data_IF_324013757712
#
_entry.id   IF_324013757712
#
_cell.length_a   1.000
_cell.length_b   1.000
_cell.length_c   1.000
_cell.angle_alpha   90.00
_cell.angle_beta   90.00
_cell.angle_gamma   90.00
#
_symmetry.space_group_name_H-M   'P 1'
#
loop_
_entity.id
_entity.type
_entity.pdbx_description
1 polymer ?
#
# COMPACT_ATOMS: atom_id res chain seq x y z
N UNK A 1 -67.42 -51.81 -38.56
CA UNK A 1 -67.92 -51.68 -40.09
C UNK A 1 -67.43 -50.22 -40.07
N UNK A 2 -66.89 -50.09 -41.77
CA UNK A 2 -66.41 -49.14 -42.43
C UNK A 2 -67.06 -47.38 -41.70
N UNK A 3 -66.32 -46.19 -41.86
CA UNK A 3 -65.07 -45.48 -42.69
C UNK A 3 -65.33 -44.31 -42.22
N UNK A 4 -64.51 -42.98 -42.99
CA UNK A 4 -62.55 -43.50 -43.31
C UNK A 4 -62.07 -41.86 -42.50
N UNK A 5 -61.16 -42.04 -42.94
CA UNK A 5 -59.71 -41.88 -43.97
C UNK A 5 -58.33 -41.04 -43.49
N UNK A 6 -57.46 -41.56 -44.12
CA UNK A 6 -56.17 -40.88 -43.63
C UNK A 6 -55.34 -39.96 -45.13
N UNK A 7 -53.98 -39.95 -44.82
CA UNK A 7 -53.03 -39.93 -44.51
C UNK A 7 -52.14 -38.88 -44.03
N UNK A 8 -50.73 -39.16 -42.89
CA UNK A 8 -49.43 -38.43 -43.03
C UNK A 8 -48.19 -38.75 -43.76
N UNK A 9 -47.38 -37.95 -44.12
CA UNK A 9 -46.03 -38.13 -44.18
C UNK A 9 -45.28 -37.06 -43.17
N UNK A 10 -43.96 -37.75 -43.15
CA UNK A 10 -42.85 -37.65 -41.66
C UNK A 10 -42.25 -36.19 -42.32
N UNK A 11 -40.89 -36.35 -41.32
CA UNK A 11 -39.61 -35.38 -41.25
C UNK A 11 -38.72 -36.43 -42.26
N UNK A 12 -37.44 -35.54 -42.11
CA UNK A 12 -36.00 -35.75 -41.76
C UNK A 12 -34.92 -34.75 -41.41
N UNK A 13 -34.48 -34.36 -40.61
CA UNK A 13 -32.74 -34.16 -40.28
C UNK A 13 -32.18 -33.18 -40.78
N UNK A 14 -31.06 -32.31 -40.18
CA UNK A 14 -29.56 -32.05 -40.20
C UNK A 14 -28.97 -31.64 -41.34
N UNK A 15 -28.59 -30.47 -41.52
CA UNK A 15 -27.42 -30.30 -42.35
C UNK A 15 -26.01 -30.37 -41.73
N UNK A 16 -25.17 -30.90 -42.14
CA UNK A 16 -23.34 -31.17 -41.64
C UNK A 16 -22.65 -30.49 -43.34
N UNK A 17 -21.08 -30.77 -42.55
CA UNK A 17 -20.40 -30.44 -43.30
C UNK A 17 -19.84 -30.55 -44.58
N UNK A 18 -19.88 -29.45 -45.85
CA UNK A 18 -18.96 -29.54 -46.72
C UNK A 18 -17.47 -28.18 -46.91
N UNK A 19 -16.41 -28.00 -46.65
CA UNK A 19 -15.48 -28.52 -47.72
C UNK A 19 -15.37 -27.09 -48.55
N UNK A 20 -14.43 -26.34 -48.43
CA UNK A 20 -13.56 -25.77 -49.18
C UNK A 20 -12.39 -26.22 -50.27
N UNK A 21 -12.17 -26.00 -51.33
CA UNK A 21 -11.10 -26.23 -51.72
C UNK A 21 -10.68 -25.40 -52.96
N UNK A 22 -9.53 -25.43 -53.44
CA UNK A 22 -8.98 -24.83 -54.31
C UNK A 22 -9.37 -23.64 -55.91
N UNK A 23 -8.08 -23.44 -56.31
CA UNK A 23 -8.11 -22.28 -57.36
C UNK A 23 -8.05 -20.81 -56.95
N UNK A 24 -6.95 -20.22 -56.55
CA UNK A 24 -5.45 -20.26 -57.42
C UNK A 24 -4.90 -19.10 -58.23
N UNK A 25 -4.30 -18.40 -58.09
CA UNK A 25 -3.33 -17.38 -58.97
C UNK A 25 -4.40 -16.85 -60.35
N UNK A 26 -4.12 -15.37 -60.29
CA UNK A 26 -2.26 -14.91 -60.82
C UNK A 26 -2.35 -13.67 -61.38
N UNK A 27 -0.77 -13.20 -60.93
CA UNK A 27 -0.62 -11.63 -61.80
C UNK A 27 -1.29 -10.69 -62.01
N UNK A 28 -0.85 -8.95 -61.78
CA UNK A 28 -0.39 -8.40 -62.36
C UNK A 28 0.12 -7.48 -62.00
N UNK A 29 1.58 -6.78 -62.98
CA UNK A 29 2.21 -5.64 -62.17
C UNK A 29 2.01 -4.65 -63.81
N UNK A 30 2.23 -3.25 -63.39
CA UNK A 30 3.79 -2.51 -63.21
C UNK A 30 4.68 -2.02 -61.89
N UNK A 31 5.71 -2.06 -61.39
CA UNK A 31 6.84 -1.41 -62.36
C UNK A 31 7.17 0.09 -61.95
N UNK A 32 8.40 0.68 -61.56
CA UNK A 32 9.70 0.84 -62.01
C UNK A 32 10.98 0.94 -61.17
N UNK A 33 11.75 0.02 -60.78
CA UNK A 33 13.06 0.62 -60.62
C UNK A 33 13.43 1.34 -58.87
N UNK A 34 14.87 1.34 -58.54
CA UNK A 34 15.54 0.85 -59.14
C UNK A 34 16.78 0.13 -58.04
N UNK A 35 17.64 -1.00 -58.17
CA UNK A 35 18.66 -1.26 -58.34
C UNK A 35 19.74 -1.59 -57.27
N UNK A 36 20.38 -2.18 -56.46
CA UNK A 36 21.18 -3.07 -55.87
C UNK A 36 21.82 -2.05 -54.37
N UNK A 37 22.40 -3.19 -53.77
CA UNK A 37 23.15 -4.16 -54.14
C UNK A 37 23.33 -5.32 -52.97
N UNK A 38 24.27 -6.18 -53.52
CA UNK A 38 24.68 -7.80 -52.31
C UNK A 38 25.61 -7.67 -51.96
N UNK A 39 25.77 -8.62 -50.95
CA UNK A 39 26.25 -9.30 -50.44
C UNK A 39 25.56 -10.22 -48.76
N UNK A 40 25.82 -11.15 -48.58
CA UNK A 40 25.98 -12.92 -49.08
C UNK A 40 25.34 -13.92 -48.46
N UNK A 41 25.36 -15.01 -49.08
CA UNK A 41 24.33 -16.42 -48.49
C UNK A 41 25.47 -16.95 -47.19
N UNK A 42 25.30 -18.03 -46.83
CA UNK A 42 24.65 -18.61 -45.78
C UNK A 42 24.44 -19.89 -44.93
N UNK A 43 24.22 -19.71 -43.72
CA UNK A 43 24.43 -21.17 -42.87
C UNK A 43 23.12 -21.35 -42.01
N UNK A 44 22.81 -22.71 -42.30
CA UNK A 44 21.56 -23.36 -41.57
C UNK A 44 21.85 -24.05 -39.63
N UNK A 45 20.38 -23.96 -39.16
CA UNK A 45 20.59 -25.50 -38.76
C UNK A 45 19.10 -25.16 -37.67
N UNK A 46 18.19 -25.88 -37.74
CA UNK A 46 16.75 -26.48 -37.41
C UNK A 46 16.37 -25.47 -35.71
N UNK A 47 15.35 -25.39 -35.72
CA UNK A 47 14.72 -25.16 -34.45
C UNK A 47 13.37 -25.51 -34.04
N UNK A 48 13.09 -26.98 -33.01
CA UNK A 48 12.10 -27.10 -32.98
C UNK A 48 11.44 -26.86 -32.31
N UNK A 49 9.88 -27.60 -32.18
CA UNK A 49 9.29 -27.22 -31.41
C UNK A 49 9.23 -27.81 -30.17
N UNK A 50 9.26 -26.88 -29.06
CA UNK A 50 7.99 -27.54 -27.67
C UNK A 50 6.74 -26.57 -27.70
N UNK A 51 5.53 -27.00 -27.65
CA UNK A 51 5.04 -27.77 -26.35
C UNK A 51 4.28 -27.01 -25.33
N UNK A 52 2.96 -26.69 -25.22
CA UNK A 52 2.69 -26.27 -24.10
C UNK A 52 3.29 -26.93 -22.82
N UNK A 53 4.02 -26.01 -21.98
CA UNK A 53 4.18 -26.43 -20.92
C UNK A 53 4.66 -25.12 -19.66
N UNK A 54 3.73 -25.75 -18.42
CA UNK A 54 2.91 -25.21 -17.43
C UNK A 54 4.30 -23.94 -16.72
N UNK A 55 4.24 -22.37 -16.65
CA UNK A 55 4.69 -21.96 -16.02
C UNK A 55 4.75 -21.86 -14.40
N UNK A 56 5.54 -22.33 -13.61
CA UNK A 56 5.31 -22.27 -11.84
C UNK A 56 5.65 -20.92 -11.81
N UNK A 57 4.13 -20.44 -11.47
CA UNK A 57 3.86 -19.13 -10.55
C UNK A 57 3.90 -19.49 -8.97
N UNK A 58 4.64 -18.60 -8.10
CA UNK A 58 4.93 -18.39 -6.90
C UNK A 58 3.81 -19.00 -5.78
N UNK A 59 3.95 -19.61 -4.70
CA UNK A 59 2.87 -20.34 -4.26
C UNK A 59 1.88 -18.91 -3.48
N UNK A 60 2.20 -17.93 -3.87
CA UNK A 60 2.07 -16.61 -2.86
C UNK A 60 0.88 -15.64 -2.88
N UNK A 61 0.55 -15.81 -4.42
CA UNK A 61 -0.19 -14.48 -5.39
C UNK A 61 -1.57 -16.09 -5.32
N UNK A 62 -2.85 -15.04 -5.12
CA UNK A 62 -4.27 -15.30 -5.33
C UNK A 62 -4.18 -15.70 -7.20
N UNK A 63 -4.62 -16.61 -7.65
CA UNK A 63 -4.63 -17.35 -8.98
C UNK A 63 -5.09 -16.10 -9.94
N UNK A 64 -4.77 -15.81 -10.97
CA UNK A 64 -4.86 -14.40 -11.87
C UNK A 64 -6.76 -14.73 -12.32
N UNK A 65 -7.74 -13.96 -11.39
CA UNK A 65 -9.10 -14.11 -12.04
C UNK A 65 -9.23 -12.97 -12.93
N UNK A 66 -8.34 -12.39 -13.63
CA UNK A 66 -8.30 -11.40 -14.86
C UNK A 66 -9.62 -11.52 -15.93
N UNK A 67 -9.57 -13.11 -15.96
CA UNK A 67 -10.44 -13.84 -17.09
C UNK A 67 -11.78 -13.22 -16.35
N UNK A 68 -12.43 -13.54 -15.20
CA UNK A 68 -13.31 -13.20 -15.02
C UNK A 68 -14.15 -11.47 -15.21
N UNK A 69 -14.11 -10.95 -15.77
CA UNK A 69 -14.63 -10.01 -16.51
C UNK A 69 -15.94 -9.41 -16.12
N UNK A 70 -15.91 -8.52 -14.58
CA UNK A 70 -17.16 -8.37 -14.19
C UNK A 70 -18.16 -7.50 -15.64
N UNK A 71 -18.97 -7.80 -16.05
CA UNK A 71 -19.35 -7.13 -17.23
C UNK A 71 -19.91 -5.36 -16.86
N UNK A 72 -20.71 -5.45 -15.60
CA UNK A 72 -21.73 -4.71 -15.59
C UNK A 72 -21.26 -3.66 -14.28
N UNK A 73 -19.76 -3.59 -14.24
CA UNK A 73 -18.69 -2.97 -13.05
C UNK A 73 -18.77 -1.50 -13.75
N UNK A 74 -18.57 -0.40 -12.77
CA UNK A 74 -18.11 1.36 -13.47
C UNK A 74 -16.33 1.03 -13.40
N UNK A 75 -16.03 1.77 -13.96
CA UNK A 75 -14.62 1.85 -13.92
C UNK A 75 -13.47 2.39 -12.47
N UNK A 76 -14.48 2.94 -11.66
CA UNK A 76 -13.90 3.16 -10.05
C UNK A 76 -14.30 1.88 -9.24
N UNK A 77 -15.33 0.71 -9.33
CA UNK A 77 -15.56 -0.43 -9.21
C UNK A 77 -14.84 -1.17 -9.05
N UNK A 78 -14.29 -1.22 -10.59
CA UNK A 78 -13.00 -2.17 -11.15
C UNK A 78 -11.13 -1.69 -10.63
N UNK A 79 -11.59 -0.61 -10.22
CA UNK A 79 -9.92 -0.01 -9.79
C UNK A 79 -10.10 -0.30 -8.21
N UNK A 80 -11.06 -0.58 -7.04
CA UNK A 80 -10.97 -0.64 -6.25
C UNK A 80 -11.17 -2.61 -6.30
N UNK A 81 -11.86 -2.62 -6.89
CA UNK A 81 -11.81 -4.44 -6.85
C UNK A 81 -10.04 -4.50 -6.98
N UNK A 82 -9.49 -3.97 -7.74
CA UNK A 82 -7.96 -4.40 -8.37
C UNK A 82 -7.16 -3.89 -7.10
N UNK A 83 -7.25 -3.29 -5.85
CA UNK A 83 -6.96 -2.24 -4.99
C UNK A 83 -6.92 -3.38 -4.19
N UNK A 84 -8.12 -3.91 -3.63
CA UNK A 84 -8.21 -5.09 -2.98
C UNK A 84 -7.14 -6.50 -3.36
N UNK A 85 -7.41 -6.74 -4.67
CA UNK A 85 -6.76 -7.55 -5.01
C UNK A 85 -5.12 -7.48 -5.00
N UNK A 86 -4.48 -6.02 -5.29
CA UNK A 86 -3.54 -6.03 -4.85
C UNK A 86 -2.68 -6.27 -3.31
N UNK A 87 -3.89 -5.77 -2.46
CA UNK A 87 -3.59 -6.46 -1.10
C UNK A 87 -3.66 -7.48 -0.36
N UNK A 88 -4.17 -8.43 -1.19
CA UNK A 88 -4.62 -10.09 -1.07
C UNK A 88 -3.25 -10.65 -0.41
N UNK A 89 -1.82 -10.49 -0.45
CA UNK A 89 -0.82 -11.25 0.40
C UNK A 89 -1.10 -10.72 1.71
N UNK A 90 -1.79 -9.70 2.64
CA UNK A 90 -2.15 -9.29 3.61
C UNK A 90 -3.95 -9.97 4.14
N UNK A 91 -4.70 -10.52 3.98
CA UNK A 91 -5.79 -10.79 3.99
C UNK A 91 -6.13 -12.24 3.86
N UNK A 92 -4.82 -12.68 2.40
CA UNK A 92 -5.55 -14.06 1.92
C UNK A 92 -3.61 -15.06 2.35
N UNK A 93 -4.05 -15.84 3.34
CA UNK A 93 -2.91 -16.74 3.70
C UNK A 93 -3.33 -18.46 3.75
N UNK A 94 -3.21 -19.02 2.83
CA UNK A 94 -3.75 -20.00 2.36
C UNK A 94 -3.24 -21.16 2.95
N UNK A 95 -1.75 -21.27 3.61
CA UNK A 95 -1.40 -22.40 3.97
C UNK A 95 -1.93 -22.41 5.82
N UNK A 96 -2.29 -21.31 6.19
CA UNK A 96 -2.65 -21.12 7.73
C UNK A 96 -4.00 -22.41 7.97
N UNK A 97 -3.52 -22.49 9.33
CA UNK A 97 -4.33 -23.52 10.58
C UNK A 97 -5.75 -22.88 10.59
N UNK A 98 -6.84 -23.20 11.06
CA UNK A 98 -8.15 -22.53 11.36
C UNK A 98 -7.19 -21.81 12.81
N UNK A 99 -7.01 -22.44 13.68
CA UNK A 99 -6.32 -22.09 15.21
C UNK A 99 -5.10 -20.98 15.05
N UNK A 100 -4.25 -21.11 13.81
CA UNK A 100 -3.78 -19.39 13.52
C UNK A 100 -4.41 -18.42 12.87
N UNK A 101 -5.28 -18.46 12.15
CA UNK A 101 -6.40 -17.89 11.46
C UNK A 101 -6.83 -17.05 13.42
N UNK A 102 -7.70 -17.86 14.05
CA UNK A 102 -7.90 -17.12 15.47
C UNK A 102 -7.16 -16.61 16.20
N UNK A 103 -5.36 -17.07 16.36
CA UNK A 103 -4.75 -16.44 16.76
C UNK A 103 -3.61 -15.32 16.21
N UNK A 104 -4.22 -14.95 15.40
CA UNK A 104 -4.14 -13.61 14.32
C UNK A 104 -4.59 -12.81 14.48
N UNK A 105 -6.17 -12.89 14.99
CA UNK A 105 -7.48 -12.16 14.70
C UNK A 105 -7.92 -11.69 16.54
N UNK A 106 -7.67 -13.05 17.05
CA UNK A 106 -8.52 -12.48 18.63
C UNK A 106 -8.12 -11.10 19.18
N UNK A 107 -6.77 -10.60 19.25
CA UNK A 107 -6.23 -9.72 19.94
C UNK A 107 -6.41 -8.21 18.54
N UNK A 108 -7.67 -8.18 18.13
CA UNK A 108 -7.92 -7.26 16.58
C UNK A 108 -9.11 -6.59 16.64
N UNK A 109 -9.28 -5.71 16.45
CA UNK A 109 -10.12 -5.09 16.45
C UNK A 109 -11.61 -5.63 15.41
N UNK A 110 -12.51 -5.58 15.67
CA UNK A 110 -14.09 -6.11 14.72
C UNK A 110 -13.76 -5.60 13.85
N UNK A 111 -14.28 -6.27 12.69
CA UNK A 111 -13.77 -6.57 11.43
C UNK A 111 -12.11 -6.53 10.80
N UNK A 112 -11.87 -7.21 11.34
CA UNK A 112 -10.27 -7.13 10.90
C UNK A 112 -10.63 -9.15 10.42
N UNK A 113 -9.98 -9.86 9.45
CA UNK A 113 -10.29 -10.76 9.08
C UNK A 113 -9.27 -11.47 8.34
N UNK A 114 -8.93 -12.95 7.64
CA UNK A 114 -8.22 -13.81 7.08
C UNK A 114 -8.97 -14.31 6.21
N UNK A 115 -9.03 -14.81 5.34
CA UNK A 115 -8.91 -16.29 4.31
C UNK A 115 -8.28 -16.83 3.97
N UNK A 116 -8.47 -18.04 4.18
CA UNK A 116 -7.24 -19.17 4.05
C UNK A 116 -7.52 -20.32 3.22
N UNK A 117 -7.11 -21.75 2.72
CA UNK A 117 -7.70 -22.20 1.81
C UNK A 117 -8.49 -23.17 2.92
N UNK A 118 -10.03 -23.82 2.57
CA UNK A 118 -10.55 -24.74 3.34
C UNK A 118 -10.21 -26.27 3.19
N UNK A 119 -9.37 -26.91 3.97
CA UNK A 119 -9.08 -28.27 4.22
C UNK A 119 -10.08 -29.30 4.81
N UNK A 120 -11.64 -28.48 4.67
CA UNK A 120 -12.72 -29.36 5.34
C UNK A 120 -13.14 -29.41 3.82
N UNK A 121 -13.07 -29.00 2.92
CA UNK A 121 -14.13 -28.72 1.72
C UNK A 121 -13.05 -27.96 0.74
N UNK A 122 -12.70 -29.26 -0.11
CA UNK A 122 -11.77 -29.02 -1.30
C UNK A 122 -12.52 -27.88 -2.25
N UNK A 123 -11.49 -26.70 -2.51
CA UNK A 123 -11.70 -25.79 -3.25
C UNK A 123 -12.91 -24.74 -2.97
N UNK A 124 -13.02 -24.73 -1.64
CA UNK A 124 -13.99 -23.45 -0.72
C UNK A 124 -13.05 -23.00 -0.18
N UNK A 125 -12.65 -21.80 0.35
CA UNK A 125 -12.22 -21.05 1.58
C UNK A 125 -13.01 -20.63 2.62
N UNK A 126 -11.87 -20.60 3.92
CA UNK A 126 -12.53 -20.37 5.57
C UNK A 126 -12.40 -18.65 5.45
N UNK A 127 -13.18 -17.92 5.69
CA UNK A 127 -13.16 -16.71 6.19
C UNK A 127 -13.41 -16.59 7.21
N UNK A 128 -12.20 -16.46 8.39
CA UNK A 128 -12.36 -16.35 9.75
C UNK A 128 -12.20 -14.58 9.76
N UNK A 129 -13.39 -14.29 10.58
CA UNK A 129 -13.47 -12.59 10.95
C UNK A 129 -13.27 -12.44 12.48
N UNK A 130 -13.19 -11.13 13.28
CA UNK A 130 -13.04 -10.42 14.47
C UNK A 130 -14.22 -10.01 14.81
N UNK A 131 -15.25 -9.90 15.87
CA UNK A 131 -16.31 -9.53 16.21
C UNK A 131 -16.74 -8.98 17.42
N UNK A 132 -17.17 -7.88 17.78
CA UNK A 132 -17.54 -6.96 18.91
C UNK A 132 -18.18 -7.48 20.30
N UNK A 133 -18.79 -8.20 19.31
CA UNK A 133 -19.48 -9.78 20.48
C UNK A 133 -20.12 -10.67 20.57
N UNK A 134 -20.16 -11.75 21.30
CA UNK A 134 -20.51 -13.38 21.28
C UNK A 134 -22.01 -13.20 20.91
N UNK A 135 -22.40 -13.60 20.38
CA UNK A 135 -23.73 -14.18 20.23
C UNK A 135 -24.75 -14.26 21.12
N UNK A 136 -25.83 -13.39 20.52
CA UNK A 136 -26.80 -13.47 22.20
C UNK A 136 -27.57 -14.96 21.86
N UNK A 137 -27.23 -15.99 23.20
CA UNK A 137 -27.37 -17.52 23.08
C UNK A 137 -26.78 -17.96 24.10
N UNK A 138 -24.84 -17.62 23.84
CA UNK A 138 -23.97 -18.41 24.66
C UNK A 138 -24.16 -18.20 25.97
N UNK A 139 -24.94 -19.19 26.76
CA UNK A 139 -25.08 -19.27 28.35
C UNK A 139 -23.83 -19.83 28.81
N UNK A 140 -23.11 -19.39 29.90
CA UNK A 140 -21.73 -19.60 30.57
C UNK A 140 -21.77 -21.13 30.80
N UNK A 141 -21.44 -22.38 29.51
CA UNK A 141 -21.24 -23.30 30.32
C UNK A 141 -20.11 -24.09 29.41
N UNK A 142 -18.76 -23.34 29.26
CA UNK A 142 -17.64 -23.59 30.12
C UNK A 142 -16.42 -22.89 30.67
N UNK A 143 -15.86 -22.88 32.15
CA UNK A 143 -14.98 -21.55 33.08
C UNK A 143 -13.88 -22.16 32.77
N UNK A 144 -13.41 -21.99 31.24
CA UNK A 144 -12.36 -22.38 30.81
C UNK A 144 -11.85 -22.18 29.42
N UNK A 145 -12.98 -21.73 28.43
CA UNK A 145 -12.62 -20.73 27.05
C UNK A 145 -11.94 -19.47 27.30
N UNK A 146 -11.27 -18.95 26.55
CA UNK A 146 -10.60 -18.12 26.71
C UNK A 146 -11.71 -17.16 25.64
N UNK A 147 -12.46 -16.08 26.31
CA UNK A 147 -13.39 -14.90 25.86
C UNK A 147 -12.99 -14.95 24.35
N UNK A 148 -11.63 -14.34 24.47
CA UNK A 148 -11.18 -13.52 23.09
C UNK A 148 -11.13 -14.52 21.64
N UNK A 149 -10.98 -15.34 22.05
CA UNK A 149 -11.32 -16.50 20.96
C UNK A 149 -13.01 -16.90 20.12
N UNK A 150 -14.16 -16.76 21.13
CA UNK A 150 -15.44 -17.04 21.03
C UNK A 150 -15.42 -15.37 20.07
N UNK A 151 -14.96 -14.65 20.28
CA UNK A 151 -15.14 -13.60 19.10
C UNK A 151 -14.84 -13.69 17.63
N UNK A 152 -13.81 -15.23 17.28
CA UNK A 152 -13.88 -14.87 16.31
C UNK A 152 -14.72 -15.97 15.14
N UNK A 153 -15.36 -15.15 14.46
CA UNK A 153 -16.30 -16.03 13.43
C UNK A 153 -16.05 -16.77 12.08
N UNK A 154 -16.18 -17.68 11.97
CA UNK A 154 -16.17 -18.83 10.61
C UNK A 154 -17.13 -18.75 9.71
N UNK A 155 -16.61 -18.57 8.39
CA UNK A 155 -17.40 -18.60 7.32
C UNK A 155 -17.15 -19.64 6.51
N UNK A 156 -17.49 -19.98 5.39
CA UNK A 156 -16.91 -20.88 4.64
C UNK A 156 -17.44 -20.11 3.15
N UNK A 157 -16.91 -19.72 2.22
CA UNK A 157 -16.60 -19.37 0.92
C UNK A 157 -16.52 -20.50 0.18
N UNK A 158 -17.70 -20.32 -0.83
CA UNK A 158 -17.99 -21.42 -1.66
C UNK A 158 -17.17 -21.12 -3.39
N UNK A 159 -16.91 -22.11 -4.14
CA UNK A 159 -16.57 -21.78 -5.68
C UNK A 159 -17.18 -22.17 -6.50
N UNK A 160 -17.83 -22.04 -7.30
CA UNK A 160 -18.67 -22.11 -8.41
C UNK A 160 -18.70 -21.71 -9.76
N UNK A 161 -19.22 -21.98 -11.02
CA UNK A 161 -18.77 -21.67 -11.77
C UNK A 161 -19.70 -20.07 -12.03
N UNK A 162 -20.04 -19.66 -11.59
CA UNK A 162 -20.50 -18.27 -11.21
C UNK A 162 -19.75 -17.29 -10.23
N UNK A 163 -18.62 -17.64 -9.92
CA UNK A 163 -17.82 -16.92 -9.22
C UNK A 163 -17.78 -17.31 -7.26
N UNK A 164 -17.65 -16.79 -6.94
CA UNK A 164 -17.55 -16.91 -4.93
C UNK A 164 -19.21 -16.43 -4.74
N UNK A 165 -19.46 -17.24 -2.88
CA UNK A 165 -20.93 -16.22 -2.14
C UNK A 165 -20.19 -16.89 -0.68
N UNK A 166 -20.68 -17.03 0.13
CA UNK A 166 -20.97 -17.09 1.69
C UNK A 166 -21.85 -18.08 1.21
N UNK A 167 -21.51 -19.52 1.90
CA UNK A 167 -22.50 -20.87 2.43
C UNK A 167 -23.42 -20.64 3.33
N UNK A 168 -24.50 -21.10 3.16
CA UNK A 168 -25.80 -21.14 4.11
C UNK A 168 -26.43 -19.18 4.05
N UNK A 169 -25.73 -18.66 3.27
CA UNK A 169 -26.50 -17.32 3.46
C UNK A 169 -27.34 -16.65 2.16
N UNK A 170 -28.89 -16.91 2.02
CA UNK A 170 -29.28 -17.02 1.20
C UNK A 170 -29.45 -16.02 0.43
N UNK A 171 -29.02 -15.03 0.81
CA UNK A 171 -29.18 -13.59 0.34
C UNK A 171 -28.02 -12.65 0.28
N UNK A 172 -26.87 -13.73 0.29
CA UNK A 172 -25.60 -13.34 -0.36
C UNK A 172 -25.46 -13.69 -2.10
N UNK A 173 -25.37 -12.63 -2.49
CA UNK A 173 -24.87 -12.72 -4.10
C UNK A 173 -23.40 -13.75 -4.35
N UNK A 174 -23.62 -13.63 -5.67
CA UNK A 174 -22.31 -14.18 -6.23
C UNK A 174 -21.86 -12.83 -6.93
N UNK A 175 -20.09 -13.39 -6.53
CA UNK A 175 -18.74 -12.47 -6.30
C UNK A 175 -18.23 -12.99 -7.57
N UNK A 176 -17.57 -12.16 -8.81
CA UNK A 176 -16.95 -12.88 -9.52
C UNK A 176 -15.74 -13.44 -9.20
N UNK A 177 -14.80 -12.92 -7.94
CA UNK A 177 -13.71 -13.31 -7.62
C UNK A 177 -13.52 -13.17 -5.78
N UNK A 178 -12.69 -13.91 -5.19
CA UNK A 178 -12.61 -13.54 -4.00
C UNK A 178 -12.40 -11.82 -3.12
N UNK A 179 -11.93 -11.02 -4.51
CA UNK A 179 -11.17 -9.60 -4.44
C UNK A 179 -12.74 -9.17 -4.36
N UNK A 180 -13.54 -9.24 -5.13
CA UNK A 180 -14.44 -8.34 -5.37
C UNK A 180 -16.11 -9.08 -4.41
N UNK A 181 -15.78 -10.05 -3.60
CA UNK A 181 -16.34 -10.61 -2.27
C UNK A 181 -16.07 -9.55 -1.13
N UNK A 182 -14.97 -9.74 -0.81
CA UNK A 182 -13.90 -8.94 0.31
C UNK A 182 -14.27 -7.44 -0.04
N UNK A 183 -13.97 -6.70 -1.12
CA UNK A 183 -14.38 -5.55 -1.52
C UNK A 183 -16.01 -4.89 -1.38
N UNK A 184 -16.92 -5.40 -1.38
CA UNK A 184 -18.24 -5.59 -1.33
C UNK A 184 -18.68 -5.41 0.41
N UNK A 185 -17.87 -6.71 1.04
CA UNK A 185 -18.50 -6.82 2.84
C UNK A 185 -17.24 -5.74 3.12
N UNK A 186 -16.27 -5.26 2.50
CA UNK A 186 -15.92 -3.61 3.46
C UNK A 186 -16.68 -2.86 2.91
N UNK A 187 -18.02 -2.65 1.93
CA UNK A 187 -18.67 -1.42 2.17
C UNK A 187 -20.17 -1.63 2.93
N UNK A 188 -20.60 -3.11 2.54
CA UNK A 188 -21.76 -3.22 3.39
C UNK A 188 -21.63 -5.02 3.58
N UNK A 189 -21.80 -4.92 5.09
CA UNK A 189 -21.37 -6.30 5.71
C UNK A 189 -22.07 -7.38 5.05
N UNK A 190 -23.65 -7.33 4.45
CA UNK A 190 -24.53 -8.55 3.88
C UNK A 190 -24.47 -9.28 4.74
N UNK A 191 -24.53 -10.53 4.61
CA UNK A 191 -24.84 -11.76 5.83
C UNK A 191 -23.82 -11.85 7.29
N UNK A 192 -22.42 -11.33 6.94
CA UNK A 192 -21.33 -11.15 7.95
C UNK A 192 -22.59 -9.86 8.75
N UNK A 193 -21.23 -10.39 10.00
CA UNK A 193 -21.92 -9.37 11.79
C UNK A 193 -21.38 -8.03 11.54
N UNK A 194 -20.62 -7.63 11.08
CA UNK A 194 -20.05 -6.53 10.42
C UNK A 194 -19.32 -6.58 9.72
N UNK A 195 -18.67 -5.29 8.82
CA UNK A 195 -18.07 -4.99 7.70
C UNK A 195 -16.64 -5.34 8.00
N UNK A 196 -16.18 -5.98 6.70
CA UNK A 196 -14.51 -6.41 6.42
C UNK A 196 -13.83 -5.15 6.36
N UNK A 197 -12.82 -5.38 7.68
CA UNK A 197 -11.07 -4.33 7.25
C UNK A 197 -10.08 -4.47 6.82
N UNK A 198 -9.99 -3.82 5.64
CA UNK A 198 -9.45 -4.37 4.26
C UNK A 198 -7.67 -3.72 5.17
N UNK A 199 -6.80 -4.27 5.58
CA UNK A 199 -5.68 -4.02 6.32
C UNK A 199 -4.77 -3.38 4.74
N UNK A 200 -4.47 -2.25 5.59
CA UNK A 200 -2.70 -1.43 4.68
C UNK A 200 -1.65 -2.34 4.73
N UNK A 201 -1.69 -3.17 5.43
CA UNK A 201 -0.31 -3.93 5.98
C UNK A 201 -0.45 -5.59 6.64
N UNK A 202 0.78 -6.18 6.62
CA UNK A 202 0.96 -7.38 7.24
C UNK A 202 -0.03 -7.89 8.21
N UNK A 203 -1.09 -8.50 9.05
CA UNK A 203 -1.16 -8.99 9.95
C UNK A 203 -0.15 -9.93 10.58
N UNK A 204 0.91 -10.33 9.90
CA UNK A 204 1.47 -11.61 10.56
C UNK A 204 2.95 -10.85 11.29
N UNK A 205 3.47 -9.33 11.18
CA UNK A 205 4.19 -8.76 11.87
C UNK A 205 4.03 -8.46 13.07
N UNK A 206 2.52 -8.20 13.13
CA UNK A 206 2.24 -7.36 14.19
C UNK A 206 2.64 -8.80 15.92
N UNK A 207 2.18 -9.93 16.03
CA UNK A 207 2.47 -10.91 16.44
C UNK A 207 3.67 -10.95 17.30
N UNK A 208 4.68 -9.87 17.39
CA UNK A 208 5.34 -9.67 18.36
C UNK A 208 5.30 -8.39 19.29
N UNK A 209 3.79 -7.83 19.10
CA UNK A 209 4.01 -6.24 19.88
C UNK A 209 3.13 -6.12 20.88
N UNK A 210 2.47 -7.80 21.22
CA UNK A 210 1.47 -7.40 22.76
C UNK A 210 1.94 -7.89 24.20
N UNK A 211 2.63 -6.55 24.05
CA UNK A 211 3.04 -6.29 25.25
C UNK A 211 3.94 -5.26 25.38
N UNK A 212 2.97 -3.75 25.50
CA UNK A 212 2.95 -3.02 26.15
C UNK A 212 2.20 -1.68 25.49
N UNK A 213 2.05 -0.14 25.98
CA UNK A 213 1.52 0.79 25.60
C UNK A 213 2.32 1.90 25.20
N UNK A 214 2.61 0.94 23.61
CA UNK A 214 3.14 2.21 22.83
C UNK A 214 2.42 2.26 20.97
N UNK A 215 2.01 2.85 20.93
CA UNK A 215 1.79 3.41 19.23
C UNK A 215 2.92 2.62 18.98
N UNK A 216 2.75 2.21 17.58
CA UNK A 216 4.08 1.93 16.68
C UNK A 216 4.43 3.07 16.50
N UNK A 217 6.22 2.59 16.73
CA UNK A 217 6.80 3.90 15.91
C UNK A 217 6.61 4.28 14.54
N UNK A 218 6.29 3.20 13.42
CA UNK A 218 5.91 3.42 12.12
C UNK A 218 4.98 4.31 11.91
N UNK A 219 3.83 4.09 13.39
CA UNK A 219 2.87 5.04 12.93
C UNK A 219 2.52 6.63 13.43
N UNK A 220 3.41 6.52 14.50
CA UNK A 220 3.75 8.09 14.71
C UNK A 220 4.30 8.65 13.80
N UNK A 221 5.21 7.86 12.95
CA UNK A 221 6.53 8.22 11.88
C UNK A 221 5.38 8.59 10.40
N UNK A 222 4.23 8.07 10.65
CA UNK A 222 3.09 8.32 9.49
C UNK A 222 2.57 9.64 9.71
N UNK A 223 1.72 9.28 10.77
CA UNK A 223 0.93 10.75 11.26
C UNK A 223 1.77 11.80 11.47
N UNK A 224 3.01 11.93 11.77
CA UNK A 224 4.22 13.08 11.27
C UNK A 224 3.87 13.87 12.81
N UNK A 225 4.98 13.53 14.17
CA UNK A 225 5.21 14.80 14.45
C UNK A 225 5.05 16.29 14.45
N UNK A 226 4.74 17.34 15.15
CA UNK A 226 4.64 18.49 14.98
C UNK A 226 4.78 19.12 16.28
N UNK A 227 5.73 19.97 16.10
CA UNK A 227 6.53 21.41 17.39
C UNK A 227 5.88 22.84 17.08
N UNK A 228 6.44 23.65 17.43
CA UNK A 228 6.58 24.70 18.13
C UNK A 228 8.41 25.16 18.04
N UNK A 229 8.77 25.92 17.19
CA UNK A 229 10.10 25.85 17.34
C UNK A 229 10.66 27.42 16.93
N UNK A 230 11.65 27.92 17.57
CA UNK A 230 12.19 29.39 17.32
C UNK A 230 12.90 29.09 15.48
N UNK A 231 12.54 29.33 14.37
CA UNK A 231 13.21 29.99 13.44
C UNK A 231 14.43 30.84 13.18
N UNK A 232 15.43 30.52 13.43
CA UNK A 232 16.77 32.02 13.01
C UNK A 232 17.14 32.33 12.11
N UNK A 233 17.71 31.54 10.74
CA UNK A 233 17.90 31.85 10.04
C UNK A 233 18.28 31.02 8.75
N UNK A 234 18.79 31.20 7.56
CA UNK A 234 18.63 30.34 6.68
C UNK A 234 19.80 30.07 5.80
N UNK A 235 20.71 29.76 5.93
CA UNK A 235 22.17 30.12 5.38
C UNK A 235 22.78 29.09 3.92
N UNK A 236 23.01 30.05 3.07
CA UNK A 236 23.10 29.18 1.78
C UNK A 236 24.86 28.32 1.79
N UNK A 237 24.93 26.97 2.42
CA UNK A 237 25.93 26.27 2.12
C UNK A 237 26.86 25.76 0.96
N UNK A 238 26.16 26.24 -0.22
CA UNK A 238 27.32 25.50 -1.41
C UNK A 238 27.09 24.07 -1.42
N UNK A 239 28.27 23.66 -1.85
CA UNK A 239 28.67 21.88 -1.54
C UNK A 239 28.22 21.22 0.12
N UNK A 240 28.68 21.96 0.75
CA UNK A 240 28.59 22.07 1.93
C UNK A 240 27.39 21.09 3.33
N UNK A 241 28.00 19.68 3.50
CA UNK A 241 26.86 19.58 4.08
C UNK A 241 27.52 18.95 5.41
N UNK A 242 26.31 17.70 6.06
CA UNK A 242 26.64 17.05 7.35
C UNK A 242 27.07 18.14 8.38
N UNK A 243 27.81 17.69 9.37
CA UNK A 243 27.77 18.27 10.89
C UNK A 243 28.38 19.63 10.79
N UNK A 244 29.77 19.85 9.07
CA UNK A 244 29.78 20.92 9.15
C UNK A 244 29.14 22.22 8.38
N UNK A 245 28.18 21.62 8.07
CA UNK A 245 27.19 22.50 7.36
C UNK A 245 26.58 23.42 8.67
N UNK A 246 25.80 22.92 9.62
CA UNK A 246 25.43 22.90 10.64
C UNK A 246 26.55 23.90 11.83
N UNK A 247 27.52 23.60 11.86
CA UNK A 247 28.64 24.15 12.79
C UNK A 247 28.91 25.80 11.71
N UNK A 248 29.08 25.31 10.95
CA UNK A 248 29.44 26.90 9.99
C UNK A 248 28.24 27.92 9.45
N UNK A 249 27.22 27.28 9.75
CA UNK A 249 25.86 28.29 9.56
C UNK A 249 25.62 29.22 10.81
N UNK A 250 26.12 28.33 11.70
CA UNK A 250 25.39 28.62 13.47
C UNK A 250 26.74 29.94 13.70
N UNK A 251 28.38 29.54 12.93
CA UNK A 251 28.93 30.67 13.29
C UNK A 251 28.89 31.77 12.57
N UNK A 252 28.43 32.00 11.66
CA UNK A 252 28.15 32.78 10.73
C UNK A 252 26.69 33.93 11.52
N UNK A 253 25.49 32.95 11.85
CA UNK A 253 24.35 33.23 12.85
C UNK A 253 24.53 33.50 13.65
N UNK A 254 25.73 33.36 14.70
CA UNK A 254 26.30 34.09 15.41
C UNK A 254 27.13 35.48 15.76
N UNK A 255 27.97 35.35 14.75
CA UNK A 255 28.74 36.26 14.21
C UNK A 255 27.89 37.50 13.72
N UNK A 256 26.86 37.84 12.88
CA UNK A 256 26.35 38.67 12.40
C UNK A 256 26.35 40.02 13.41
N UNK A 257 26.60 40.99 12.18
CA UNK A 257 26.70 42.28 13.69
C UNK A 257 25.04 43.03 13.83
N UNK A 258 24.38 42.32 12.83
CA UNK A 258 22.88 42.28 12.98
C UNK A 258 22.17 40.93 13.61
N UNK A 259 21.43 40.52 14.60
CA UNK A 259 21.23 39.25 15.34
C UNK A 259 19.58 38.98 14.89
N UNK A 260 19.66 37.59 14.12
CA UNK A 260 18.58 37.61 13.31
C UNK A 260 17.35 37.91 13.99
N UNK A 261 16.37 38.23 13.70
CA UNK A 261 14.73 38.27 14.59
C UNK A 261 14.32 36.78 14.16
N UNK A 262 14.57 35.99 15.71
CA UNK A 262 14.06 34.67 15.37
C UNK A 262 12.18 34.49 16.05
N UNK A 263 12.16 33.79 14.70
CA UNK A 263 10.43 34.21 14.92
C UNK A 263 9.76 32.31 15.07
N UNK A 264 8.63 32.54 16.06
CA UNK A 264 8.09 31.31 15.87
C UNK A 264 7.65 30.55 15.25
N UNK A 265 8.01 29.28 14.41
CA UNK A 265 7.45 28.63 13.55
C UNK A 265 6.95 27.44 14.06
N UNK A 266 5.55 26.86 13.56
CA UNK A 266 5.47 25.43 13.60
C UNK A 266 5.56 24.38 12.47
N UNK A 267 6.98 23.53 12.94
CA UNK A 267 7.86 22.56 12.63
C UNK A 267 6.78 21.51 12.79
N UNK A 268 6.67 20.88 11.71
CA UNK A 268 5.97 18.95 11.20
C UNK A 268 6.58 18.50 10.31
N UNK A 269 7.13 17.17 10.91
CA UNK A 269 7.91 16.22 10.17
C UNK A 269 6.90 15.27 9.44
N UNK A 270 7.09 14.63 8.60
CA UNK A 270 6.25 13.73 8.43
C UNK A 270 7.08 12.44 6.93
N UNK A 271 6.37 11.29 6.74
CA UNK A 271 7.03 10.25 5.59
C UNK A 271 7.07 11.30 4.85
N UNK A 272 6.45 12.25 3.95
CA UNK A 272 6.79 13.55 2.78
C UNK A 272 7.74 14.28 2.83
N UNK A 273 8.32 14.91 3.95
CA UNK A 273 9.46 15.65 4.32
C UNK A 273 9.12 16.41 5.39
N UNK A 274 10.12 17.61 5.28
CA UNK A 274 9.71 18.28 6.73
C UNK A 274 9.35 19.82 6.07
N UNK A 275 7.51 20.31 7.21
CA UNK A 275 6.97 21.27 6.60
C UNK A 275 6.98 22.83 7.78
N UNK A 276 7.44 23.65 7.85
CA UNK A 276 7.65 24.76 8.38
C UNK A 276 6.05 25.84 7.95
N UNK A 277 5.30 26.45 9.40
CA UNK A 277 4.47 26.95 8.97
C UNK A 277 4.78 28.46 9.70
N UNK A 278 4.94 29.64 9.43
CA UNK A 278 4.99 30.91 10.28
C UNK A 278 4.15 31.12 11.12
N UNK A 279 3.89 30.85 12.28
CA UNK A 279 1.90 31.37 13.09
C UNK A 279 2.16 33.01 12.85
N UNK A 280 3.44 33.56 12.29
CA UNK A 280 2.76 34.90 12.58
C UNK A 280 2.81 35.65 11.14
N UNK A 281 3.28 34.86 10.14
CA UNK A 281 3.15 35.02 9.03
C UNK A 281 3.98 36.18 8.10
N UNK A 282 5.48 36.54 8.72
CA UNK A 282 6.25 37.82 9.06
C UNK A 282 7.25 37.31 7.51
N UNK A 283 7.73 35.83 7.63
CA UNK A 283 8.78 35.69 7.15
C UNK A 283 8.35 34.78 5.36
N UNK A 284 7.60 34.20 5.45
CA UNK A 284 6.83 33.31 4.77
C UNK A 284 5.50 31.98 5.31
N UNK A 285 4.28 32.38 4.43
CA UNK A 285 3.31 31.92 4.79
C UNK A 285 3.62 30.11 5.06
N UNK A 286 4.20 29.22 3.92
CA UNK A 286 4.46 27.91 4.48
C UNK A 286 5.79 27.53 3.98
N UNK A 287 6.72 26.61 3.78
CA UNK A 287 7.77 26.24 3.40
C UNK A 287 7.52 24.48 3.46
N UNK A 288 7.85 24.01 2.37
CA UNK A 288 8.26 22.61 2.30
C UNK A 288 9.20 22.27 1.91
N UNK A 289 10.27 20.84 2.62
CA UNK A 289 11.10 20.38 2.33
C UNK A 289 10.99 18.97 2.38
N UNK A 290 10.87 18.52 0.68
CA UNK A 290 10.85 16.75 0.77
C UNK A 290 11.66 16.37 1.03
N UNK A 291 11.10 15.05 1.66
CA UNK A 291 12.20 14.09 3.00
C UNK A 291 13.23 13.89 1.74
N UNK A 292 13.42 13.75 0.16
CA UNK A 292 14.61 13.40 -0.55
C UNK A 292 15.61 14.97 -0.89
N UNK A 293 15.15 15.87 -0.45
CA UNK A 293 16.07 17.06 -0.10
C UNK A 293 17.25 17.35 0.94
N UNK A 294 15.87 17.10 2.00
CA UNK A 294 16.57 16.85 3.44
C UNK A 294 18.03 16.06 3.67
N UNK A 295 19.43 16.49 3.78
CA UNK A 295 20.81 15.87 3.29
C UNK A 295 21.37 15.19 4.74
N UNK A 296 20.76 16.21 5.51
CA UNK A 296 21.34 16.05 7.23
C UNK A 296 20.38 16.95 8.10
N UNK A 297 20.25 16.00 9.71
CA UNK A 297 19.78 17.08 10.39
C UNK A 297 20.34 16.55 11.76
N UNK A 298 20.95 17.28 12.65
CA UNK A 298 21.56 17.29 13.90
C UNK A 298 21.20 18.41 14.79
N UNK A 299 21.79 18.54 16.47
CA UNK A 299 21.82 19.79 17.04
C UNK A 299 23.56 20.14 16.69
N UNK A 300 23.85 21.53 17.35
CA UNK A 300 25.29 22.17 17.14
C UNK A 300 25.93 21.41 17.68
N UNK A 301 27.26 20.78 17.12
CA UNK A 301 27.87 19.96 17.66
C UNK A 301 29.40 20.62 18.69
N UNK A 302 29.48 21.84 18.58
CA UNK A 302 30.00 22.08 19.60
C UNK A 302 29.40 22.65 20.55
N UNK A 303 27.70 21.75 20.55
CA UNK A 303 26.35 22.72 21.68
C UNK A 303 26.40 23.90 22.14
N UNK A 304 26.42 24.98 21.42
CA UNK A 304 26.43 26.37 21.58
C UNK A 304 24.95 26.56 21.24
N UNK A 305 24.65 27.95 22.21
CA UNK A 305 23.04 28.30 22.92
C UNK A 305 22.71 29.63 21.95
N UNK A 306 21.44 28.78 21.92
CA UNK A 306 20.49 30.31 21.12
C UNK A 306 20.42 31.11 22.34
N UNK A 307 21.27 32.44 22.59
CA UNK A 307 20.88 33.66 23.70
C UNK A 307 19.53 34.39 23.51
N UNK A 308 18.41 34.60 23.84
CA UNK A 308 17.54 34.78 23.49
C UNK A 308 17.24 36.00 24.16
N UNK A 309 17.62 37.24 23.09
CA UNK A 309 17.35 38.36 23.73
C UNK A 309 17.11 38.79 25.09
N UNK A 310 15.51 38.88 24.99
CA UNK A 310 14.62 39.44 25.88
C UNK A 310 14.34 38.52 27.22
N UNK A 311 15.23 37.30 27.14
CA UNK A 311 14.77 36.57 28.70
C UNK A 311 15.26 35.75 28.64
N UNK A 312 16.50 36.01 28.74
CA UNK A 312 18.19 35.23 29.69
C UNK A 312 17.84 33.87 29.43
N UNK A 313 16.89 32.49 28.87
CA UNK A 313 17.08 31.52 28.53
C UNK A 313 18.21 31.59 27.36
N UNK A 314 18.84 30.21 27.76
CA UNK A 314 19.63 30.05 26.41
C UNK A 314 19.35 28.53 26.24
N UNK A 315 18.69 28.59 24.98
CA UNK A 315 17.66 27.75 24.07
C UNK A 315 18.85 26.79 22.98
N UNK A 316 19.07 25.14 23.43
CA UNK A 316 19.81 24.35 22.75
C UNK A 316 19.51 24.84 20.60
N UNK A 317 20.86 24.87 20.15
CA UNK A 317 20.80 24.76 18.74
C UNK A 317 20.53 23.58 17.83
N UNK A 318 19.67 23.96 16.73
CA UNK A 318 19.80 22.40 15.64
C UNK A 318 19.61 22.86 14.73
N UNK A 319 19.62 21.73 13.63
CA UNK A 319 19.57 22.43 12.07
C UNK A 319 19.13 20.89 11.01
N UNK A 320 18.65 21.32 9.98
CA UNK A 320 18.54 20.97 8.98
C UNK A 320 19.35 21.20 7.60
N UNK A 321 20.35 20.39 6.47
CA UNK A 321 20.71 20.79 5.62
C UNK A 321 19.63 20.34 4.26
N UNK A 322 19.56 21.12 3.84
CA UNK A 322 18.60 20.50 2.69
C UNK A 322 19.16 21.01 1.20
N UNK A 323 18.90 20.50 -0.28
CA UNK A 323 19.32 20.44 -0.91
C UNK A 323 18.22 21.83 -1.57
N UNK A 324 19.10 22.73 -2.18
CA UNK A 324 18.65 23.83 -3.03
C UNK A 324 17.93 23.67 -3.88
N UNK A 325 16.17 23.82 -4.46
CA UNK A 325 15.40 23.84 -5.55
C UNK A 325 16.34 24.40 -6.76
N UNK A 326 16.58 23.59 -7.74
CA UNK A 326 17.15 23.48 -9.35
C UNK A 326 18.66 23.56 -9.15
N UNK A 327 19.02 23.05 -8.37
CA UNK A 327 20.58 22.88 -8.02
C UNK A 327 21.20 21.32 -7.77
N UNK A 328 22.27 20.78 -8.26
CA UNK A 328 22.63 19.80 -7.74
C UNK A 328 23.38 19.76 -6.67
N UNK A 329 24.41 20.63 -6.63
CA UNK A 329 25.34 20.25 -5.66
C UNK A 329 24.93 21.41 -4.65
N UNK A 330 24.23 22.26 -4.50
CA UNK A 330 24.04 23.54 -3.40
C UNK A 330 23.07 22.97 -2.49
N UNK A 331 23.31 23.39 -1.24
CA UNK A 331 22.89 22.89 0.22
C UNK A 331 22.58 24.60 0.29
N UNK A 332 21.47 24.38 1.23
CA UNK A 332 20.69 25.62 2.46
C UNK A 332 20.80 24.63 4.57
N UNK A 333 21.56 25.59 4.62
CA UNK A 333 21.22 25.11 6.51
C UNK A 333 20.16 26.01 7.09
N UNK A 334 18.94 25.04 7.20
CA UNK A 334 17.90 25.88 7.76
C UNK A 334 18.31 25.32 9.36
N UNK A 335 18.56 26.58 10.48
CA UNK A 335 18.66 26.75 12.03
C UNK A 335 17.26 27.18 12.66
N UNK A 336 17.36 26.27 13.82
CA UNK A 336 16.46 26.58 14.84
C UNK A 336 16.97 25.98 16.13
N UNK A 337 16.12 26.86 17.27
CA UNK A 337 16.12 27.11 18.67
C UNK A 337 15.58 26.24 18.86
N UNK A 338 15.23 25.38 20.30
CA UNK A 338 14.52 24.90 21.44
C UNK A 338 13.50 26.29 21.24
N UNK A 339 12.31 25.64 21.77
CA UNK A 339 11.46 26.80 22.19
C UNK A 339 10.45 26.03 23.61
N UNK A 340 10.18 25.12 23.53
CA UNK A 340 9.64 24.27 24.83
C UNK A 340 10.28 23.09 25.03
N UNK A 341 10.68 23.08 26.53
CA UNK A 341 11.85 22.19 27.02
C UNK A 341 11.01 20.72 26.96
N UNK A 342 9.63 20.41 26.92
CA UNK A 342 9.25 18.94 26.86
C UNK A 342 9.18 18.68 25.62
N UNK A 343 9.60 19.69 24.18
CA UNK A 343 9.86 19.19 23.08
C UNK A 343 11.45 19.25 22.84
N UNK A 344 12.72 18.68 23.05
CA UNK A 344 13.90 19.26 23.34
C UNK A 344 14.54 18.80 21.54
N UNK A 345 15.31 19.54 21.34
CA UNK A 345 15.96 20.12 20.17
C UNK A 345 16.50 18.11 19.58
N UNK A 346 16.96 17.87 20.02
CA UNK A 346 17.38 16.21 20.19
C UNK A 346 16.16 15.03 19.74
N UNK A 347 15.30 15.55 20.58
CA UNK A 347 13.96 14.74 20.56
C UNK A 347 13.43 14.64 18.85
N UNK A 348 14.14 16.42 17.99
CA UNK A 348 12.91 16.33 16.90
C UNK A 348 13.91 15.96 16.02
N UNK A 349 15.48 16.59 15.70
CA UNK A 349 16.69 15.91 15.07
C UNK A 349 16.43 13.95 14.91
N UNK A 350 16.21 13.26 16.58
CA UNK A 350 16.59 12.12 16.62
C UNK A 350 14.79 11.07 15.62
N UNK A 351 14.02 12.26 15.89
CA UNK A 351 12.53 11.96 14.56
C UNK A 351 12.65 12.05 13.30
N UNK A 352 13.65 13.07 13.05
CA UNK A 352 13.72 13.75 11.80
C UNK A 352 14.79 12.69 10.69
N UNK A 353 15.66 11.74 11.53
CA UNK A 353 16.57 10.86 11.43
C UNK A 353 15.72 9.81 10.48
N UNK A 354 14.71 9.18 12.05
CA UNK A 354 14.26 8.25 11.85
C UNK A 354 13.33 8.07 10.36
N UNK A 355 12.83 8.96 9.81
CA UNK A 355 11.93 9.72 9.17
C UNK A 355 12.90 9.58 7.34
N UNK A 356 14.35 9.62 7.43
CA UNK A 356 15.07 9.72 6.45
C UNK A 356 15.49 8.41 6.65
N UNK A 357 16.01 7.71 7.11
CA UNK A 357 16.20 6.20 7.28
C UNK A 357 15.28 5.28 7.12
N UNK A 358 13.95 5.81 7.12
CA UNK A 358 12.94 4.65 6.92
C UNK A 358 12.66 5.18 5.46
N UNK A 359 12.82 6.44 4.69
CA UNK A 359 12.79 6.34 3.31
C UNK A 359 14.01 5.98 2.69
N UNK A 360 15.09 5.45 2.83
CA UNK A 360 16.03 4.40 2.28
C UNK A 360 15.73 2.75 1.99
N UNK A 361 14.87 2.61 2.99
CA UNK A 361 14.91 1.18 2.53
C UNK A 361 13.62 0.80 1.94
N UNK A 362 13.55 1.34 0.58
CA UNK A 362 12.27 1.70 -0.68
C UNK A 362 13.13 2.16 -2.09
N UNK A 363 14.08 1.66 -2.35
CA UNK A 363 15.07 1.81 -3.48
C UNK A 363 15.97 0.33 -3.37
#
# INVERSE_FOLDING_TARGET
VYRQGSPTPPQPLLPEKRRMSSGDRSNSLPNYATVNGKTSSPISSGMSSPSSGSSMAFHHTLPDFSKFSMPDSSPETRANVKFVQDTSKYWYKPEISREQAIALLKDKEPGAFIIRDSHSFRGAYGLAMKVASPPPGVIQQSKKGDITNELVRHFLIETSPKGVKLKGCPNEPNFGCLSALVYQHSIMPLALPCKLVIPDRDPMDETKETTSSSSSATDLLKQGAACNVLFINSVEMESLTGPQAIAKAITETLAADIPPSATIVHFKVSTQGITLTDNQRKLFFRRHYPIVTVTFCDVDPQNRKWTKSESGGAAKLFGFVARKQGSTTDNVCHLFAELDPDQPAAAIVNFVSRVMLGSSHKR
#
